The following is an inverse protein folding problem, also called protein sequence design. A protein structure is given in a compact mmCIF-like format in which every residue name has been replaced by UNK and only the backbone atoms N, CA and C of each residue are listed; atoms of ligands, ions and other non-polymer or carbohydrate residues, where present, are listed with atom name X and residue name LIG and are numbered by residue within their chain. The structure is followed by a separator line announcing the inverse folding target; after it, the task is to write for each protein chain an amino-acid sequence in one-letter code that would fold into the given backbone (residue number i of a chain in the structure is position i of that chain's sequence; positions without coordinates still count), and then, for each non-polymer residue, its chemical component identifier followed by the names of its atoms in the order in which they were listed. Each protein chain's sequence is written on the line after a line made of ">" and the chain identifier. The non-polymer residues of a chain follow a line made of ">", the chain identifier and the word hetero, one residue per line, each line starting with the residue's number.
data_IF_980710185665
#
_entry.id   IF_980710185665
#
_cell.length_a   1.000
_cell.length_b   1.000
_cell.length_c   1.000
_cell.angle_alpha   90.00
_cell.angle_beta   90.00
_cell.angle_gamma   90.00
#
_symmetry.space_group_name_H-M   'P 1'
#
loop_
_entity.id
_entity.type
_entity.pdbx_description
1 polymer ?
#
# COMPACT_ATOMS: atom_id res chain seq x y z
N UNK A 1 -71.03 -35.71 29.40
CA UNK A 1 -71.28 -36.61 28.01
C UNK A 1 -69.78 -36.19 27.06
N UNK A 2 -69.52 -37.61 26.76
CA UNK A 2 -68.61 -37.70 25.38
C UNK A 2 -67.14 -37.53 25.85
N UNK A 3 -66.50 -38.26 26.30
CA UNK A 3 -64.72 -38.42 26.17
C UNK A 3 -64.51 -39.08 24.57
N UNK A 4 -63.46 -38.03 24.09
CA UNK A 4 -62.72 -38.75 22.96
C UNK A 4 -61.43 -38.79 23.49
N UNK A 5 -61.18 -40.24 23.23
CA UNK A 5 -59.53 -40.66 22.77
C UNK A 5 -59.10 -40.09 21.84
N UNK A 6 -57.52 -40.04 21.19
CA UNK A 6 -56.60 -40.98 20.71
C UNK A 6 -55.30 -40.71 21.77
N UNK A 7 -54.78 -41.75 21.87
CA UNK A 7 -53.92 -42.61 21.49
C UNK A 7 -52.38 -42.44 21.15
N UNK A 8 -51.46 -42.83 22.01
CA UNK A 8 -49.97 -42.89 22.14
C UNK A 8 -49.32 -43.85 21.59
N UNK A 9 -48.02 -43.47 20.53
CA UNK A 9 -46.94 -44.76 20.28
C UNK A 9 -45.97 -43.51 19.77
N UNK A 10 -44.77 -43.60 20.21
CA UNK A 10 -43.95 -44.47 20.02
C UNK A 10 -42.69 -44.21 20.87
N UNK A 11 -41.80 -44.87 21.36
CA UNK A 11 -40.31 -45.20 21.89
C UNK A 11 -39.75 -43.76 21.62
N UNK A 12 -39.07 -43.81 23.17
CA UNK A 12 -37.80 -44.31 23.49
C UNK A 12 -36.24 -43.83 22.58
N UNK A 13 -35.91 -42.68 23.04
CA UNK A 13 -34.27 -42.70 24.20
C UNK A 13 -33.08 -42.84 23.71
N UNK A 14 -32.17 -42.27 23.62
CA UNK A 14 -31.26 -42.32 24.28
C UNK A 14 -30.34 -40.74 24.28
N UNK A 15 -30.45 -40.22 25.88
CA UNK A 15 -29.42 -39.21 26.18
C UNK A 15 -27.52 -39.09 25.53
N UNK A 16 -27.07 -38.50 25.20
CA UNK A 16 -25.52 -38.09 25.59
C UNK A 16 -25.30 -36.77 25.50
N UNK A 17 -24.92 -36.41 26.99
CA UNK A 17 -24.47 -35.14 27.51
C UNK A 17 -22.88 -34.69 27.07
N UNK A 18 -22.63 -32.94 27.16
CA UNK A 18 -21.62 -32.77 27.31
C UNK A 18 -19.72 -32.99 27.07
N UNK A 19 -19.43 -31.87 26.14
CA UNK A 19 -18.44 -30.85 26.81
C UNK A 19 -17.89 -29.71 25.68
N UNK A 20 -17.92 -28.75 26.39
CA UNK A 20 -17.38 -27.43 25.88
C UNK A 20 -16.01 -27.48 25.61
N UNK A 21 -15.43 -26.38 24.65
CA UNK A 21 -14.04 -25.79 24.27
C UNK A 21 -14.62 -25.14 22.89
N UNK A 22 -14.41 -24.20 23.46
CA UNK A 22 -14.05 -23.16 22.34
C UNK A 22 -12.87 -23.43 21.43
N UNK A 23 -12.89 -22.92 20.31
CA UNK A 23 -11.66 -23.00 19.31
C UNK A 23 -12.27 -21.26 18.59
N UNK A 24 -10.97 -20.88 18.71
CA UNK A 24 -10.60 -19.28 18.07
C UNK A 24 -10.86 -19.88 16.54
N UNK A 25 -11.06 -18.53 16.01
CA UNK A 25 -11.57 -18.06 14.23
C UNK A 25 -9.71 -17.65 14.16
N UNK A 26 -9.41 -19.11 13.20
CA UNK A 26 -7.98 -18.78 12.15
C UNK A 26 -8.35 -18.01 10.91
N UNK A 27 -7.62 -17.12 11.14
CA UNK A 27 -7.67 -16.29 9.87
C UNK A 27 -7.58 -16.72 8.31
N UNK A 28 -8.80 -16.29 7.19
CA UNK A 28 -8.59 -17.79 6.09
C UNK A 28 -7.97 -16.78 5.25
N UNK A 29 -6.87 -17.19 5.01
CA UNK A 29 -6.07 -16.45 3.86
C UNK A 29 -6.90 -17.15 2.48
N UNK A 30 -7.19 -16.22 1.48
CA UNK A 30 -7.43 -16.59 0.20
C UNK A 30 -6.61 -16.72 -1.10
N UNK A 31 -6.18 -18.11 -1.55
CA UNK A 31 -5.70 -18.39 -2.39
C UNK A 31 -5.75 -18.35 -3.74
N UNK A 32 -5.73 -17.77 -4.74
CA UNK A 32 -6.51 -17.58 -5.99
C UNK A 32 -5.35 -18.77 -6.61
N UNK A 33 -6.76 -19.45 -7.82
CA UNK A 33 -5.92 -20.24 -8.74
C UNK A 33 -5.55 -19.78 -9.95
N UNK A 34 -4.54 -21.02 -10.62
CA UNK A 34 -3.42 -20.69 -11.67
C UNK A 34 -3.62 -19.99 -12.90
N UNK A 35 -3.20 -19.07 -13.26
CA UNK A 35 -3.06 -18.18 -14.43
C UNK A 35 -1.70 -18.79 -14.96
N UNK A 36 -1.29 -19.06 -15.76
CA UNK A 36 0.02 -19.90 -16.28
C UNK A 36 0.68 -19.13 -15.73
N UNK A 37 1.64 -19.65 -14.85
CA UNK A 37 3.02 -19.43 -14.48
C UNK A 37 3.18 -18.11 -13.01
N UNK A 38 2.18 -17.60 -12.94
CA UNK A 38 2.11 -16.48 -12.08
C UNK A 38 2.52 -17.64 -10.56
N UNK A 39 3.79 -17.55 -9.66
CA UNK A 39 3.92 -18.23 -8.29
C UNK A 39 2.73 -17.91 -7.76
N UNK A 40 1.98 -19.19 -6.64
CA UNK A 40 1.28 -18.98 -5.62
C UNK A 40 1.26 -18.08 -4.57
N UNK A 41 0.31 -17.42 -3.73
CA UNK A 41 0.63 -16.07 -3.35
C UNK A 41 -0.50 -16.70 -1.91
N UNK A 42 0.01 -15.38 -0.74
CA UNK A 42 -0.73 -15.24 0.23
C UNK A 42 -1.28 -13.33 0.16
N UNK A 43 -2.46 -13.20 0.72
CA UNK A 43 -2.51 -11.85 0.31
C UNK A 43 -2.46 -11.90 2.15
N UNK A 44 -1.31 -11.05 3.32
CA UNK A 44 -1.01 -10.96 4.32
C UNK A 44 -2.43 -10.23 5.02
N UNK A 45 -3.26 -10.58 5.81
CA UNK A 45 -4.34 -9.21 6.26
C UNK A 45 -4.00 -8.99 7.53
N UNK A 46 -2.88 -8.42 8.15
CA UNK A 46 -2.64 -7.82 9.21
C UNK A 46 -3.71 -6.87 9.93
N UNK A 47 -4.23 -6.58 11.20
CA UNK A 47 -4.94 -5.69 11.84
C UNK A 47 -4.70 -4.39 11.55
N UNK A 48 -5.89 -4.12 11.39
CA UNK A 48 -6.06 -2.26 10.44
C UNK A 48 -6.27 -1.53 11.56
N UNK A 49 -5.85 -0.74 11.72
CA UNK A 49 -6.13 0.86 12.85
C UNK A 49 -8.20 1.30 12.40
N UNK A 50 -8.39 1.74 13.64
CA UNK A 50 -9.67 2.10 13.73
C UNK A 50 -9.93 4.00 13.31
N UNK A 51 -10.19 4.47 11.92
CA UNK A 51 -9.55 5.80 11.44
C UNK A 51 -10.64 6.67 12.85
N UNK A 52 -11.40 6.08 13.31
CA UNK A 52 -12.44 6.83 14.14
C UNK A 52 -11.59 7.38 15.28
N UNK A 53 -10.46 7.30 15.62
CA UNK A 53 -9.72 7.41 16.51
C UNK A 53 -8.57 8.33 16.27
N UNK A 54 -8.92 8.88 15.07
CA UNK A 54 -7.80 10.00 14.57
C UNK A 54 -8.27 11.44 14.23
N UNK A 55 -7.94 11.77 14.17
CA UNK A 55 -8.69 13.79 14.21
C UNK A 55 -9.04 13.87 12.60
N UNK A 56 -10.43 14.40 12.48
CA UNK A 56 -10.55 14.89 10.89
C UNK A 56 -10.21 16.83 10.74
N UNK A 57 -9.61 17.19 10.26
CA UNK A 57 -9.84 18.48 9.89
C UNK A 57 -11.07 18.82 9.75
N UNK A 58 -10.93 20.47 9.47
CA UNK A 58 -12.27 21.45 8.54
C UNK A 58 -12.45 21.44 7.21
N UNK A 59 -11.39 20.44 6.44
CA UNK A 59 -11.54 19.94 5.09
C UNK A 59 -12.20 18.74 5.42
N UNK A 60 -12.22 17.99 5.76
CA UNK A 60 -13.09 16.65 6.17
C UNK A 60 -11.81 15.24 5.69
N UNK A 61 -10.60 15.84 6.17
CA UNK A 61 -9.33 14.97 5.91
C UNK A 61 -8.68 14.45 7.14
N UNK A 62 -8.57 13.23 7.22
CA UNK A 62 -8.43 12.48 8.20
C UNK A 62 -6.78 12.43 8.50
N UNK A 63 -6.28 13.47 9.93
CA UNK A 63 -4.66 13.20 9.91
C UNK A 63 -3.99 11.71 10.42
N UNK A 64 -3.62 11.02 9.59
CA UNK A 64 -2.94 10.34 9.64
C UNK A 64 -1.23 9.93 9.67
N UNK A 65 -1.33 11.13 10.35
CA UNK A 65 0.27 11.98 11.37
C UNK A 65 0.20 12.55 11.61
N UNK A 66 0.26 12.37 13.31
CA UNK A 66 -0.14 13.37 14.35
C UNK A 66 1.10 14.39 14.87
N UNK A 67 2.83 14.39 14.09
CA UNK A 67 3.81 14.92 14.18
C UNK A 67 4.45 14.71 15.12
N UNK A 68 4.26 13.37 15.75
CA UNK A 68 5.05 13.27 17.10
C UNK A 68 5.21 11.84 17.23
N UNK A 69 4.26 11.22 16.76
CA UNK A 69 4.71 9.36 16.67
C UNK A 69 4.07 8.55 15.40
N UNK A 70 4.63 7.41 15.68
CA UNK A 70 3.96 6.70 14.81
C UNK A 70 2.40 6.40 15.00
N UNK A 71 1.25 6.26 15.31
CA UNK A 71 0.40 6.04 16.02
C UNK A 71 -0.42 5.58 14.31
N UNK A 72 -0.83 4.20 14.43
CA UNK A 72 -1.06 3.73 12.98
C UNK A 72 -0.08 3.20 12.23
N UNK A 73 1.24 3.92 12.39
CA UNK A 73 2.06 3.35 11.01
C UNK A 73 2.68 2.21 11.71
N UNK A 74 3.21 0.79 10.30
CA UNK A 74 4.18 0.15 11.15
C UNK A 74 5.01 -0.15 9.49
N UNK A 75 6.01 -0.91 9.20
CA UNK A 75 6.80 -1.44 8.66
C UNK A 75 6.10 -2.17 7.69
N UNK A 76 5.58 -2.29 6.78
CA UNK A 76 5.57 -3.21 5.60
C UNK A 76 5.72 -4.77 6.02
N UNK A 77 5.29 -5.70 5.89
CA UNK A 77 5.40 -6.81 6.77
C UNK A 77 5.80 -7.22 7.96
N UNK A 78 5.38 -6.37 8.40
CA UNK A 78 6.21 -5.84 10.03
C UNK A 78 5.05 -5.65 10.90
N UNK A 79 5.20 -5.87 12.17
CA UNK A 79 4.48 -5.68 13.39
C UNK A 79 4.87 -4.53 14.10
N UNK A 80 6.00 -3.68 13.79
CA UNK A 80 6.18 -2.38 13.79
C UNK A 80 6.82 -1.94 13.32
N UNK A 81 7.32 -0.57 13.47
CA UNK A 81 7.87 0.67 13.17
C UNK A 81 9.69 0.32 12.92
N UNK A 82 9.94 -0.10 12.23
CA UNK A 82 11.51 -0.32 11.64
C UNK A 82 12.39 1.08 12.63
N UNK A 83 13.82 0.50 12.90
CA UNK A 83 14.41 1.87 13.77
C UNK A 83 15.40 2.90 13.14
N UNK A 84 14.76 2.48 11.56
CA UNK A 84 15.15 4.00 10.08
C UNK A 84 14.50 4.44 10.62
N UNK A 85 13.28 4.58 10.83
CA UNK A 85 11.84 5.62 10.60
C UNK A 85 12.16 6.23 12.29
N UNK A 86 12.55 7.42 11.95
CA UNK A 86 12.53 8.24 12.95
C UNK A 86 11.40 9.56 12.70
N UNK A 87 10.74 10.18 14.19
CA UNK A 87 10.23 11.64 13.57
C UNK A 87 11.33 12.81 14.55
N UNK A 88 11.26 13.32 13.22
CA UNK A 88 12.33 15.05 13.21
C UNK A 88 11.66 15.89 12.91
N UNK A 89 11.60 17.46 13.79
CA UNK A 89 10.82 18.25 13.52
C UNK A 89 9.44 18.25 13.17
N UNK A 90 8.77 17.21 13.40
CA UNK A 90 7.42 16.62 13.01
C UNK A 90 7.32 16.37 12.32
N UNK A 91 8.04 16.08 11.89
CA UNK A 91 8.41 15.18 10.52
C UNK A 91 8.85 13.37 10.35
N UNK A 92 7.82 12.48 9.77
CA UNK A 92 7.97 11.21 9.76
C UNK A 92 9.61 10.93 8.55
N UNK A 93 11.16 10.75 8.96
CA UNK A 93 12.31 10.36 8.69
C UNK A 93 12.81 9.40 7.94
N UNK A 94 13.19 8.99 7.10
CA UNK A 94 13.93 7.82 6.78
C UNK A 94 15.42 8.10 7.44
N UNK A 95 16.25 7.59 7.83
CA UNK A 95 17.79 7.93 7.93
C UNK A 95 18.34 7.12 7.01
N UNK A 96 18.83 7.05 5.93
CA UNK A 96 19.53 6.62 5.24
C UNK A 96 20.93 6.14 5.45
N UNK A 97 21.26 4.84 4.72
CA UNK A 97 22.61 4.25 4.54
C UNK A 97 23.17 4.63 2.86
N UNK A 98 22.59 4.60 2.28
CA UNK A 98 23.35 5.17 0.94
C UNK A 98 23.29 3.54 0.24
N UNK A 99 22.25 3.31 0.54
CA UNK A 99 22.68 1.49 0.29
C UNK A 99 21.51 1.12 -1.21
N UNK A 100 20.59 2.56 -1.34
CA UNK A 100 19.47 2.23 -2.96
C UNK A 100 18.42 0.93 -2.42
N UNK A 101 17.96 0.56 -3.04
CA UNK A 101 17.10 -0.63 -2.80
C UNK A 101 17.63 -1.92 -1.55
N UNK A 102 18.53 -1.63 -1.12
CA UNK A 102 19.41 -2.74 -0.27
C UNK A 102 17.88 -2.95 0.62
N UNK A 103 17.86 -1.83 1.43
CA UNK A 103 16.81 -2.26 2.58
C UNK A 103 17.92 -2.35 4.05
N UNK A 104 18.79 -2.18 3.81
CA UNK A 104 19.91 -3.01 5.16
C UNK A 104 19.23 -2.69 6.26
N UNK A 105 19.81 -3.33 7.10
CA UNK A 105 19.89 -3.08 8.95
C UNK A 105 18.15 -2.86 9.00
N UNK A 106 17.89 -2.09 10.50
CA UNK A 106 16.74 -2.61 10.51
C UNK A 106 15.23 -1.39 9.58
N UNK A 107 15.95 -1.48 8.29
CA UNK A 107 14.77 -0.57 7.16
C UNK A 107 13.57 -1.33 6.54
N UNK A 108 12.99 -0.88 5.28
CA UNK A 108 12.16 -1.67 4.70
C UNK A 108 11.22 -0.78 4.61
N UNK A 109 10.17 -0.01 4.04
CA UNK A 109 8.96 0.47 3.81
C UNK A 109 8.43 0.41 4.54
N UNK A 110 7.81 1.68 4.93
CA UNK A 110 6.74 2.16 6.02
C UNK A 110 5.01 2.06 5.37
N UNK A 111 4.50 1.71 6.01
CA UNK A 111 2.49 1.98 5.68
C UNK A 111 1.79 2.61 7.00
N UNK A 112 0.77 3.01 6.32
CA UNK A 112 -0.06 3.46 7.36
C UNK A 112 -1.32 2.14 7.86
N UNK A 113 -2.05 1.85 8.59
CA UNK A 113 -2.08 0.52 8.52
C UNK A 113 -3.68 0.62 8.36
N UNK A 114 -3.99 0.79 7.32
CA UNK A 114 -5.25 0.88 6.92
C UNK A 114 -5.86 0.99 5.20
N UNK A 115 -6.64 0.30 5.15
CA UNK A 115 -6.63 -0.08 3.61
C UNK A 115 -7.49 1.05 3.00
N UNK A 116 -6.95 1.90 1.72
CA UNK A 116 -8.17 2.81 1.39
C UNK A 116 -8.74 2.36 0.44
N UNK A 117 -9.77 2.58 -0.30
CA UNK A 117 -10.33 2.33 -1.35
C UNK A 117 -10.39 3.70 -2.85
N UNK A 118 -10.97 4.54 -2.37
CA UNK A 118 -11.91 6.02 -2.66
C UNK A 118 -11.59 6.89 -2.07
N UNK A 119 -9.90 7.94 -2.26
CA UNK A 119 -9.35 8.54 -1.46
C UNK A 119 -8.88 9.86 -2.01
N UNK A 120 -8.17 10.55 -1.54
CA UNK A 120 -7.18 11.91 -1.69
C UNK A 120 -6.15 11.67 -0.54
N UNK A 121 -5.25 11.24 -1.04
CA UNK A 121 -4.28 11.71 0.11
C UNK A 121 -3.06 13.59 -0.15
N UNK A 122 -3.21 14.19 0.79
CA UNK A 122 -2.00 15.00 0.94
C UNK A 122 -1.06 14.93 2.05
N UNK A 123 0.30 15.19 1.60
CA UNK A 123 1.45 14.83 2.38
C UNK A 123 2.34 15.85 1.84
N UNK A 124 3.13 16.25 2.69
CA UNK A 124 4.81 16.88 2.36
C UNK A 124 5.77 16.39 2.14
N UNK A 125 6.34 16.46 1.36
CA UNK A 125 7.62 15.69 1.37
C UNK A 125 9.18 16.51 1.27
N UNK A 126 10.15 16.38 1.38
CA UNK A 126 11.30 17.02 1.36
C UNK A 126 12.64 15.46 1.64
N UNK A 127 13.52 16.08 0.38
CA UNK A 127 14.33 15.22 0.22
C UNK A 127 16.22 15.56 0.52
N UNK A 128 16.96 14.47 1.02
CA UNK A 128 18.44 15.24 1.16
C UNK A 128 18.85 15.15 -0.63
N UNK A 129 20.01 16.20 -0.84
CA UNK A 129 20.54 15.64 -1.92
C UNK A 129 20.75 14.72 -2.57
N UNK A 130 20.17 14.42 -3.69
CA UNK A 130 20.62 13.07 -4.22
C UNK A 130 19.59 11.89 -3.57
N UNK A 131 18.51 12.23 -3.30
CA UNK A 131 18.17 11.38 -2.13
C UNK A 131 16.86 10.95 -2.81
N UNK A 132 16.60 9.33 -2.90
CA UNK A 132 15.61 8.95 -3.64
C UNK A 132 14.32 8.25 -2.64
N UNK A 133 13.09 7.78 -2.97
CA UNK A 133 11.99 7.55 -2.03
C UNK A 133 10.63 7.52 -3.00
N UNK A 134 9.58 7.00 -2.68
CA UNK A 134 8.38 6.54 -3.04
C UNK A 134 7.13 7.18 -1.86
N UNK A 135 6.50 6.92 -2.43
CA UNK A 135 4.62 7.32 -1.69
C UNK A 135 3.91 6.21 -2.26
N UNK A 136 3.90 5.14 -1.74
CA UNK A 136 3.55 3.71 -2.75
C UNK A 136 1.46 3.88 -2.25
N UNK A 137 0.78 3.09 -2.60
CA UNK A 137 -1.02 3.36 -2.46
C UNK A 137 -1.23 2.24 -2.79
N UNK A 138 -2.57 1.85 -2.56
CA UNK A 138 -3.35 0.98 -2.95
C UNK A 138 -2.08 -0.91 -2.37
N UNK A 139 -1.77 -0.60 -1.67
CA UNK A 139 -0.31 -1.07 -1.63
C UNK A 139 -0.86 -3.07 -1.13
N UNK A 140 -0.72 -4.14 -1.33
CA UNK A 140 -1.17 -5.40 -0.28
C UNK A 140 0.39 -5.86 -0.26
N UNK A 141 0.18 -6.66 0.76
CA UNK A 141 1.34 -6.98 2.28
C UNK A 141 1.16 -8.81 1.10
N UNK A 142 2.17 -9.33 0.42
CA UNK A 142 2.14 -10.47 -0.28
C UNK A 142 3.60 -11.21 0.41
N UNK A 143 2.68 -12.29 0.56
CA UNK A 143 3.81 -13.19 0.99
C UNK A 143 3.75 -14.43 -0.21
N UNK A 144 5.01 -15.30 -0.36
CA UNK A 144 5.17 -16.16 -1.47
C UNK A 144 5.93 -17.07 -0.73
N UNK A 145 5.34 -18.66 -0.82
CA UNK A 145 6.54 -19.39 -0.29
C UNK A 145 7.50 -20.39 -1.78
N UNK A 146 8.27 -20.81 -1.42
CA UNK A 146 9.49 -21.36 -2.12
C UNK A 146 8.82 -23.09 -1.94
N UNK A 147 9.77 -23.36 -3.04
CA UNK A 147 9.65 -24.99 -2.86
C UNK A 147 9.93 -26.19 -1.74
N UNK A 148 10.96 -25.08 -1.13
CA UNK A 148 11.25 -25.87 0.35
C UNK A 148 9.85 -25.25 1.50
N UNK A 149 9.02 -24.97 1.57
CA UNK A 149 7.87 -24.46 2.32
C UNK A 149 8.24 -22.99 2.91
N UNK A 150 9.36 -22.04 2.81
CA UNK A 150 9.95 -20.82 3.03
C UNK A 150 8.98 -19.59 2.97
N UNK A 151 8.55 -19.18 3.58
CA UNK A 151 7.62 -18.20 3.08
C UNK A 151 8.47 -16.61 2.86
N UNK A 152 8.48 -15.39 2.38
CA UNK A 152 8.88 -14.67 1.92
C UNK A 152 8.11 -13.33 1.32
N UNK A 153 8.01 -12.40 2.42
CA UNK A 153 7.69 -11.19 2.03
C UNK A 153 8.08 -10.24 0.85
N UNK A 154 7.20 -10.72 -0.23
CA UNK A 154 7.64 -9.93 -1.65
C UNK A 154 7.76 -8.17 -1.27
N UNK A 155 8.51 -7.54 -2.35
CA UNK A 155 8.63 -6.22 -1.94
C UNK A 155 7.51 -5.58 -2.45
N UNK A 156 6.76 -4.28 -1.60
CA UNK A 156 5.80 -3.29 -1.90
C UNK A 156 4.94 -2.89 -3.17
N UNK A 157 6.17 -2.50 -4.36
CA UNK A 157 6.59 -2.06 -5.57
C UNK A 157 5.62 -3.00 -6.34
N UNK A 158 5.29 -4.35 -5.91
CA UNK A 158 4.76 -5.71 -7.01
C UNK A 158 3.19 -5.48 -7.30
N UNK A 159 2.97 -4.77 -5.41
CA UNK A 159 1.29 -4.67 -5.87
C UNK A 159 0.65 -2.56 -6.21
N UNK A 160 1.68 -2.26 -5.60
CA UNK A 160 1.43 -0.72 -5.05
C UNK A 160 2.02 -0.05 -6.73
N UNK A 161 0.82 1.08 -6.85
CA UNK A 161 2.04 1.87 -7.38
C UNK A 161 2.92 3.01 -7.09
N UNK A 162 3.71 3.76 -7.07
CA UNK A 162 4.50 4.62 -7.00
C UNK A 162 4.80 6.07 -7.56
N UNK A 163 3.91 6.34 -6.44
CA UNK A 163 4.73 7.97 -6.91
C UNK A 163 6.18 8.48 -6.27
N UNK A 164 6.36 9.14 -7.54
CA UNK A 164 8.16 9.24 -7.04
C UNK A 164 8.52 10.36 -6.38
N UNK A 165 9.53 9.95 -5.54
CA UNK A 165 9.40 11.24 -4.33
C UNK A 165 11.52 11.07 -4.89
N UNK A 166 11.86 12.63 -5.42
CA UNK A 166 13.43 12.26 -6.16
C UNK A 166 13.75 13.63 -5.88
N UNK A 167 15.37 13.78 -5.55
CA UNK A 167 15.89 14.79 -6.22
C UNK A 167 16.36 15.06 -7.70
N UNK A 168 15.63 15.92 -8.41
CA UNK A 168 15.23 15.62 -10.05
C UNK A 168 17.25 16.05 -10.76
N UNK A 169 17.32 16.84 -9.52
CA UNK A 169 18.78 17.75 -9.93
C UNK A 169 19.74 17.02 -9.81
N UNK A 170 20.01 15.63 -8.73
CA UNK A 170 21.23 15.52 -8.53
C UNK A 170 21.25 13.72 -8.57
N UNK A 171 20.05 13.30 -8.26
CA UNK A 171 19.89 11.94 -8.45
C UNK A 171 19.70 10.91 -9.86
N UNK A 172 21.16 10.15 -10.00
CA UNK A 172 20.87 10.16 -11.53
C UNK A 172 19.59 9.06 -12.47
N UNK A 173 19.23 9.11 -11.34
CA UNK A 173 17.82 8.04 -12.13
C UNK A 173 16.70 8.88 -12.69
N UNK A 174 16.63 10.36 -12.37
CA UNK A 174 16.23 11.45 -12.86
C UNK A 174 16.36 11.46 -14.34
N UNK A 175 17.00 10.64 -15.29
CA UNK A 175 18.22 11.00 -16.47
C UNK A 175 17.80 9.72 -16.87
N UNK A 176 16.93 8.87 -16.43
CA UNK A 176 16.76 7.54 -16.77
C UNK A 176 15.52 7.46 -17.25
N UNK A 177 14.48 5.86 -17.67
CA UNK A 177 13.70 5.80 -18.20
C UNK A 177 13.23 6.44 -19.32
N UNK A 178 12.35 6.92 -20.10
CA UNK A 178 11.58 7.90 -21.41
C UNK A 178 10.86 9.28 -20.29
N UNK A 179 11.35 9.94 -21.37
CA UNK A 179 10.00 11.06 -21.57
C UNK A 179 10.34 11.82 -19.69
N UNK A 180 11.45 11.60 -19.22
CA UNK A 180 11.50 12.01 -17.53
C UNK A 180 10.36 11.18 -16.56
N UNK A 181 9.70 10.38 -17.45
CA UNK A 181 8.68 9.46 -16.25
C UNK A 181 9.66 8.71 -15.02
N UNK A 182 10.58 8.94 -14.55
CA UNK A 182 11.17 8.71 -13.04
C UNK A 182 11.78 10.17 -12.03
N UNK A 183 11.62 11.01 -13.01
CA UNK A 183 11.62 12.13 -11.76
C UNK A 183 10.10 12.01 -11.00
N UNK A 184 10.24 12.94 -9.99
CA UNK A 184 9.19 13.53 -9.00
C UNK A 184 7.79 13.50 -9.18
N UNK A 185 6.97 13.12 -8.31
CA UNK A 185 5.50 13.08 -9.44
C UNK A 185 4.88 12.19 -10.05
N UNK A 186 5.92 11.80 -11.22
CA UNK A 186 6.03 10.69 -11.95
C UNK A 186 4.79 9.63 -11.22
N UNK A 187 4.77 9.02 -12.13
CA UNK A 187 3.73 7.33 -11.81
C UNK A 187 5.61 6.71 -12.24
N UNK A 188 5.92 6.27 -11.42
CA UNK A 188 7.60 5.38 -11.87
C UNK A 188 7.79 4.99 -12.78
N UNK A 189 8.41 5.42 -13.83
CA UNK A 189 8.99 4.14 -14.98
C UNK A 189 7.57 4.03 -15.90
N UNK A 190 6.43 4.85 -15.97
CA UNK A 190 5.06 4.34 -16.31
C UNK A 190 4.90 5.60 -17.20
N UNK A 191 4.70 7.03 -16.08
CA UNK A 191 3.66 8.18 -17.52
C UNK A 191 4.25 9.36 -16.19
N UNK A 192 5.13 10.39 -17.17
CA UNK A 192 5.75 11.93 -16.30
C UNK A 192 4.87 12.61 -16.08
N UNK A 193 5.41 12.81 -14.96
CA UNK A 193 4.68 14.20 -14.23
C UNK A 193 4.44 15.79 -15.21
N UNK A 194 3.89 16.02 -15.57
CA UNK A 194 3.90 17.22 -16.45
C UNK A 194 2.87 18.51 -15.92
N UNK A 195 3.16 19.35 -16.01
CA UNK A 195 4.55 20.15 -15.52
C UNK A 195 5.19 19.43 -14.53
N UNK A 196 6.59 19.45 -15.10
CA UNK A 196 7.70 19.18 -13.73
C UNK A 196 7.94 20.14 -13.06
N UNK A 197 7.40 20.44 -11.82
CA UNK A 197 7.64 21.85 -11.10
C UNK A 197 8.01 21.17 -9.51
N UNK A 198 8.79 20.14 -9.03
CA UNK A 198 9.49 20.26 -8.02
C UNK A 198 10.13 21.31 -7.43
N UNK A 199 10.25 21.73 -6.22
CA UNK A 199 10.97 22.33 -5.47
C UNK A 199 12.61 21.87 -5.21
N UNK A 200 13.74 22.76 -5.39
CA UNK A 200 15.10 22.17 -5.07
C UNK A 200 15.32 21.36 -3.63
N UNK A 201 15.78 20.44 -3.79
CA UNK A 201 16.27 19.37 -2.18
C UNK A 201 16.68 20.00 -1.59
N UNK A 202 16.06 19.44 0.05
CA UNK A 202 16.25 20.46 1.38
C UNK A 202 15.38 21.48 1.20
N UNK A 203 14.33 21.67 0.12
CA UNK A 203 13.01 22.25 0.19
C UNK A 203 11.63 21.37 0.17
N UNK A 204 10.10 21.52 0.96
CA UNK A 204 9.52 21.46 1.01
C UNK A 204 8.75 21.01 0.09
N UNK A 205 8.16 19.87 0.00
CA UNK A 205 7.07 19.60 -1.93
C UNK A 205 5.66 19.45 -1.35
N UNK A 206 4.43 19.40 -2.08
CA UNK A 206 3.62 18.92 -1.46
C UNK A 206 3.33 17.71 -2.76
N UNK A 207 2.73 16.63 -2.31
CA UNK A 207 2.19 15.77 -2.91
C UNK A 207 0.68 15.36 -2.52
N UNK A 208 -0.10 15.53 -3.61
CA UNK A 208 -1.63 14.48 -3.91
C UNK A 208 -1.87 13.36 -4.74
N UNK A 209 -2.28 12.70 -3.99
CA UNK A 209 -2.60 11.44 -4.99
C UNK A 209 -4.21 10.98 -4.30
N UNK A 210 -5.04 11.12 -5.46
CA UNK A 210 -6.36 10.97 -5.65
C UNK A 210 -6.52 9.51 -6.58
N UNK A 211 -7.26 8.85 -5.99
CA UNK A 211 -7.44 7.65 -6.42
C UNK A 211 -9.57 7.55 -6.15
N UNK A 212 -10.31 7.66 -7.01
CA UNK A 212 -11.35 7.91 -7.08
C UNK A 212 -12.20 7.14 -8.20
N UNK A 213 -12.94 5.44 -7.95
CA UNK A 213 -12.90 4.67 -9.04
C UNK A 213 -12.11 4.08 -10.06
N UNK A 214 -11.42 3.99 -9.83
CA UNK A 214 -10.09 3.68 -10.72
C UNK A 214 -9.47 4.96 -11.38
N UNK A 215 -10.02 6.31 -11.58
CA UNK A 215 -9.31 6.87 -11.59
C UNK A 215 -7.83 7.63 -10.48
N UNK A 216 -7.00 7.80 -11.17
CA UNK A 216 -5.94 8.28 -10.41
C UNK A 216 -5.32 9.61 -10.75
N UNK A 217 -5.09 10.17 -10.09
CA UNK A 217 -4.55 12.04 -10.42
C UNK A 217 -3.20 12.20 -9.02
N UNK A 218 -2.07 12.36 -9.89
CA UNK A 218 -0.85 12.74 -8.79
C UNK A 218 -1.18 14.78 -9.37
N UNK A 219 -0.86 14.91 -8.07
CA UNK A 219 -0.47 16.66 -8.16
C UNK A 219 0.90 17.02 -7.27
N UNK A 220 1.44 17.78 -7.81
CA UNK A 220 3.20 18.05 -7.43
C UNK A 220 2.50 19.19 -7.12
N UNK A 221 2.90 20.49 -5.98
CA UNK A 221 2.58 21.89 -5.67
C UNK A 221 1.65 22.78 -6.03
N UNK A 222 0.17 21.63 -5.76
CA UNK A 222 -1.06 22.52 -6.27
C UNK A 222 -1.35 22.25 -7.73
N UNK A 223 -0.30 21.47 -8.63
CA UNK A 223 -0.89 21.26 -10.07
C UNK A 223 -0.78 19.54 -9.92
N UNK A 224 -1.69 19.57 -10.77
CA UNK A 224 -2.27 18.22 -11.61
C UNK A 224 -0.94 17.71 -12.42
N UNK A 225 -0.51 16.34 -12.72
CA UNK A 225 0.54 16.44 -13.55
C UNK A 225 0.45 15.21 -13.78
N UNK A 226 -0.03 14.22 -13.39
CA UNK A 226 -0.05 13.07 -13.85
C UNK A 226 -1.78 12.43 -13.83
N UNK A 227 -2.20 11.87 -15.07
CA UNK A 227 -3.76 11.20 -14.56
C UNK A 227 -3.67 9.99 -15.28
N UNK A 228 -4.30 8.76 -14.77
CA UNK A 228 -4.25 7.38 -15.73
C UNK A 228 -6.14 6.71 -14.83
N UNK A 229 -5.74 5.56 -15.46
CA UNK A 229 -7.31 4.87 -15.19
C UNK A 229 -6.22 3.41 -14.98
N UNK A 230 -6.99 2.88 -13.82
CA UNK A 230 -6.59 1.67 -12.66
C UNK A 230 -7.60 0.93 -14.07
N UNK A 231 -7.11 -0.58 -14.43
CA UNK A 231 -7.83 -1.76 -14.43
C UNK A 231 -9.02 -1.75 -15.77
N UNK A 232 -8.35 -0.92 -16.57
CA UNK A 232 -8.67 -0.48 -18.04
C UNK A 232 -7.67 -1.26 -19.23
N UNK A 233 -7.60 -1.66 -19.91
CA UNK A 233 -7.03 -1.85 -20.96
C UNK A 233 -5.83 -1.25 -21.24
N UNK A 234 -5.73 0.21 -21.35
CA UNK A 234 -4.59 1.38 -21.41
C UNK A 234 -3.55 0.96 -19.95
N UNK A 235 -4.25 0.36 -18.75
CA UNK A 235 -3.41 0.20 -17.72
C UNK A 235 -2.54 -1.11 -17.90
N UNK A 236 -3.27 -2.19 -18.58
CA UNK A 236 -2.94 -3.54 -18.92
C UNK A 236 -1.58 -3.55 -19.95
N UNK A 237 -1.80 -2.49 -21.16
CA UNK A 237 -0.83 -2.16 -22.10
C UNK A 237 0.32 -1.50 -21.42
N UNK A 238 0.45 -0.71 -20.44
CA UNK A 238 1.42 0.18 -19.59
C UNK A 238 1.81 -0.96 -18.97
N UNK A 239 1.45 -1.96 -18.00
CA UNK A 239 2.62 -2.66 -17.46
C UNK A 239 3.12 -3.87 -18.41
N UNK A 240 2.43 -4.17 -19.77
CA UNK A 240 3.18 -4.75 -20.57
C UNK A 240 4.45 -4.02 -21.19
N UNK A 241 4.12 -2.75 -21.50
CA UNK A 241 5.53 -2.00 -21.86
C UNK A 241 6.59 -2.16 -20.55
N UNK A 242 6.38 -1.80 -19.21
CA UNK A 242 7.05 -1.96 -18.45
C UNK A 242 7.91 -2.91 -17.69
N UNK A 243 8.73 -2.71 -16.68
CA UNK A 243 9.05 -4.36 -15.91
C UNK A 243 8.49 -5.01 -15.60
N UNK A 244 7.57 -4.46 -15.56
CA UNK A 244 6.02 -5.53 -14.69
C UNK A 244 5.47 -6.32 -15.47
N UNK A 245 6.02 -6.47 -16.86
CA UNK A 245 4.93 -6.94 -17.99
C UNK A 245 4.76 -8.57 -17.51
N UNK A 246 3.93 -8.96 -17.81
CA UNK A 246 3.34 -10.83 -17.55
C UNK A 246 4.46 -11.80 -17.88
N UNK A 247 5.34 -11.59 -19.31
CA UNK A 247 6.66 -12.03 -19.29
C UNK A 247 8.03 -12.15 -18.55
N UNK A 248 7.82 -10.93 -17.76
CA UNK A 248 9.15 -10.63 -17.10
C UNK A 248 8.57 -10.72 -15.70
N UNK A 249 7.51 -10.55 -15.12
CA UNK A 249 7.29 -10.61 -13.44
C UNK A 249 5.70 -11.10 -13.75
N UNK A 250 5.05 -12.29 -13.46
CA UNK A 250 3.78 -12.48 -13.73
C UNK A 250 3.30 -12.43 -12.43
N UNK A 251 3.90 -12.77 -11.11
CA UNK A 251 3.38 -12.39 -9.95
C UNK A 251 2.88 -10.62 -10.18
N UNK A 252 3.80 -9.82 -10.02
CA UNK A 252 3.86 -8.16 -10.53
C UNK A 252 3.20 -7.60 -11.27
N UNK A 253 2.95 -7.95 -12.83
CA UNK A 253 1.49 -8.34 -13.91
C UNK A 253 0.51 -8.35 -13.36
N UNK A 254 0.17 -9.82 -12.29
CA UNK A 254 -1.35 -9.81 -11.89
C UNK A 254 -1.66 -8.86 -10.93
N UNK A 255 -1.26 -9.26 -9.63
CA UNK A 255 -1.31 -7.72 -8.46
C UNK A 255 -1.61 -6.75 -9.39
N UNK A 256 -0.75 -6.09 -10.03
CA UNK A 256 -0.90 -4.73 -10.39
C UNK A 256 -2.26 -4.57 -11.56
N UNK A 257 -2.38 -5.79 -12.38
CA UNK A 257 -3.52 -5.63 -13.42
C UNK A 257 -4.76 -5.23 -12.31
N UNK A 258 -4.93 -6.25 -11.30
CA UNK A 258 -5.91 -5.97 -10.28
C UNK A 258 -5.43 -5.50 -9.07
N UNK A 259 -4.90 -4.27 -9.87
CA UNK A 259 -4.52 -3.38 -8.30
C UNK A 259 -5.07 -3.12 -6.84
N UNK A 260 -5.30 -3.31 -6.18
CA UNK A 260 -5.60 -2.96 -4.60
C UNK A 260 -6.68 -4.31 -4.31
N UNK A 261 -6.10 -5.62 -5.35
CA UNK A 261 -6.96 -6.87 -5.33
C UNK A 261 -8.48 -6.82 -5.39
N UNK A 262 -9.72 -7.71 -5.02
CA UNK A 262 -10.85 -7.49 -5.19
C UNK A 262 -11.67 -6.70 -4.65
N UNK A 263 -11.15 -6.28 -4.11
CA UNK A 263 -11.63 -4.77 -3.06
C UNK A 263 -11.47 -3.63 -3.88
N UNK A 264 -10.54 -3.44 -4.39
CA UNK A 264 -9.56 -2.09 -4.94
C UNK A 264 -9.23 -0.99 -3.73
N UNK A 265 -8.98 -1.80 -2.81
CA UNK A 265 -8.18 -1.12 -1.22
C UNK A 265 -6.93 -1.64 -1.50
N UNK A 266 -6.22 -0.87 -0.49
CA UNK A 266 -4.94 -1.15 -0.01
C UNK A 266 -3.86 0.27 0.75
N UNK A 267 -3.27 -0.32 1.05
CA UNK A 267 -2.31 0.57 2.43
C UNK A 267 -1.28 1.84 1.48
N UNK A 268 -1.75 2.98 1.99
CA UNK A 268 -0.57 3.46 1.19
C UNK A 268 0.96 3.45 2.81
N UNK A 269 1.45 4.18 1.73
CA UNK A 269 3.08 3.54 2.07
C UNK A 269 4.22 4.42 1.69
N UNK A 270 5.14 4.66 2.19
CA UNK A 270 6.63 5.19 2.31
C UNK A 270 7.83 4.86 2.16
N UNK A 271 8.11 4.83 1.45
CA UNK A 271 9.47 4.11 0.47
C UNK A 271 10.75 3.97 1.13
N UNK A 272 11.68 3.28 1.72
CA UNK A 272 12.73 2.90 2.09
C UNK A 272 13.37 2.62 1.01
N UNK A 273 14.29 3.39 0.30
CA UNK A 273 15.17 3.40 -0.80
C UNK A 273 16.52 3.73 -0.30
N UNK A 274 17.05 3.76 0.79
CA UNK A 274 18.58 3.79 1.51
C UNK A 274 18.73 5.71 1.51
N UNK A 275 18.43 6.86 1.09
CA UNK A 275 18.31 7.92 1.06
C UNK A 275 17.72 8.93 2.46
N UNK A 276 17.80 9.85 2.50
CA UNK A 276 17.85 10.94 3.45
C UNK A 276 15.84 10.87 3.08
N UNK A 277 15.37 11.10 3.95
CA UNK A 277 13.98 11.75 3.60
C UNK A 277 12.79 12.23 4.52
N UNK A 278 12.20 13.21 4.52
CA UNK A 278 11.19 13.76 5.17
C UNK A 278 9.37 13.82 4.91
N UNK A 279 8.82 13.54 5.85
CA UNK A 279 7.19 13.53 5.13
C UNK A 279 6.80 14.30 6.30
N UNK A 280 5.51 15.17 6.18
CA UNK A 280 4.87 15.41 6.95
C UNK A 280 2.90 15.92 6.02
N UNK A 281 2.36 16.47 7.48
CA UNK A 281 0.77 16.58 7.18
C UNK A 281 0.15 15.77 6.25
N UNK A 282 0.57 14.60 6.16
CA UNK A 282 0.04 13.77 6.10
C UNK A 282 -1.69 12.88 6.43
N UNK A 283 -2.25 13.59 5.08
CA UNK A 283 -3.68 13.30 5.47
C UNK A 283 -4.68 13.05 4.61
N UNK A 284 -5.54 11.92 5.02
CA UNK A 284 -6.79 11.57 3.77
C UNK A 284 -7.94 12.03 3.94
N UNK A 285 -8.22 12.35 2.91
CA UNK A 285 -10.05 12.21 2.54
C UNK A 285 -10.71 11.06 1.75
N UNK A 286 -11.45 10.29 2.79
CA UNK A 286 -12.46 9.13 1.98
C UNK A 286 -13.29 9.90 1.28
N UNK A 287 -13.35 9.04 -0.14
CA UNK A 287 -14.40 9.96 -1.00
C UNK A 287 -15.43 8.74 -1.21
N UNK A 288 -16.63 9.02 -1.55
CA UNK A 288 -17.74 8.03 -2.26
C UNK A 288 -18.08 7.79 -3.49
#
# INVERSE_FOLDING_TARGET
>A
MKKIFYAASLMAATMFAACGGGAQKSQEAESTEDVSGTPQYTVVDNPEVDLSQFETDSEGYIVIFNGKDFTGWRGYGKDKVPGKWTIEDGAIKFNGSGGGEAQDGDGGDLIFSHKFQNFELLLDWKVSKGGNSGIFYLAQEISTTDENGNERMEPIYISAPEFQVLDNANHPDAKLGKDNNRQSASLYDMIPAVPQNQNPFGEWNSAKIMVYKGTVVHGQNNENVVEYHLWTQQWTDMLQASKFSQDKWPLAFELLNNCGGPDRKGYIGLQDHGDDVWFKNIRVKILD
#
